data_IF_428870823712
#
_entry.id   IF_428870823712
#
_cell.length_a   1.000
_cell.length_b   1.000
_cell.length_c   1.000
_cell.angle_alpha   90.00
_cell.angle_beta   90.00
_cell.angle_gamma   90.00
#
_symmetry.space_group_name_H-M   'P 1'
#
loop_
_entity.id
_entity.type
_entity.pdbx_description
1 polymer ?
#
# COMPACT_ATOMS: atom_id res chain seq x y z
N UNK A 1 21.53 64.56 -0.08
CA UNK A 1 21.11 64.65 0.92
C UNK A 1 19.84 63.16 0.75
N UNK A 2 19.75 62.28 0.87
CA UNK A 2 18.62 61.36 0.12
C UNK A 2 18.05 60.96 1.06
N UNK A 3 16.36 61.04 1.46
CA UNK A 3 15.57 60.75 2.82
C UNK A 3 15.13 59.36 2.10
N UNK A 4 15.68 57.90 2.74
CA UNK A 4 14.91 57.22 2.87
C UNK A 4 13.63 56.16 2.41
N UNK A 5 13.19 55.48 1.40
CA UNK A 5 12.08 55.01 1.52
C UNK A 5 12.30 53.53 2.45
N UNK A 6 11.19 53.98 2.98
CA UNK A 6 10.77 52.32 4.02
C UNK A 6 10.15 51.21 2.76
N UNK A 7 10.90 50.47 2.96
CA UNK A 7 10.66 48.63 2.25
C UNK A 7 9.26 48.62 2.82
N UNK A 8 7.97 48.41 2.43
CA UNK A 8 6.65 47.73 3.16
C UNK A 8 7.35 45.81 2.78
N UNK A 9 7.30 45.31 3.71
CA UNK A 9 7.60 44.05 4.22
C UNK A 9 6.55 43.15 3.97
N UNK A 10 6.05 42.66 2.65
CA UNK A 10 5.15 41.39 2.44
C UNK A 10 5.43 40.09 3.65
N UNK A 11 4.42 40.58 4.24
CA UNK A 11 3.83 39.08 4.95
C UNK A 11 4.14 37.87 4.44
N UNK A 12 4.83 36.87 5.02
CA UNK A 12 4.68 35.39 4.24
C UNK A 12 3.49 34.63 4.37
N UNK A 13 2.90 34.13 3.62
CA UNK A 13 1.79 33.52 3.39
C UNK A 13 1.76 32.40 4.26
N UNK A 14 1.31 31.96 5.91
CA UNK A 14 1.27 30.59 6.13
C UNK A 14 0.79 29.67 5.09
N UNK A 15 1.85 28.52 4.74
CA UNK A 15 1.16 27.24 4.16
C UNK A 15 0.49 26.80 4.88
N UNK A 16 -1.20 26.62 4.57
CA UNK A 16 -2.16 25.80 5.84
C UNK A 16 -1.54 24.58 5.47
N UNK A 17 -1.67 23.85 6.48
CA UNK A 17 -1.17 22.14 6.79
C UNK A 17 -2.26 21.54 6.06
N UNK A 18 -1.31 21.00 4.99
CA UNK A 18 -2.72 19.99 4.32
C UNK A 18 -3.50 18.96 5.47
N UNK A 19 -4.63 18.89 5.16
CA UNK A 19 -5.51 18.21 5.98
C UNK A 19 -5.28 16.81 6.00
N UNK A 20 -4.82 15.84 7.07
CA UNK A 20 -4.77 14.69 7.47
C UNK A 20 -5.84 13.64 6.67
N UNK A 21 -4.66 12.60 6.04
CA UNK A 21 -5.46 11.64 5.38
C UNK A 21 -6.31 10.47 6.12
N UNK A 22 -7.72 10.11 5.47
CA UNK A 22 -8.61 9.46 6.51
C UNK A 22 -9.04 8.58 6.21
N UNK A 23 -8.55 8.16 4.73
CA UNK A 23 -9.10 6.88 3.88
C UNK A 23 -8.45 6.72 2.73
N UNK A 24 -7.90 5.47 1.91
CA UNK A 24 -7.66 5.24 0.70
C UNK A 24 -8.12 4.07 -0.16
N UNK A 25 -8.31 4.45 -1.56
CA UNK A 25 -8.68 3.75 -2.39
C UNK A 25 -7.47 1.89 -2.71
N UNK A 26 -8.38 1.03 -2.41
CA UNK A 26 -7.35 0.02 -2.60
C UNK A 26 -7.90 -1.41 -3.16
N UNK A 27 -7.08 -2.28 -3.57
CA UNK A 27 -6.88 -3.62 -3.55
C UNK A 27 -7.20 -4.27 -2.58
N UNK A 28 -8.06 -4.63 -1.51
CA UNK A 28 -7.49 -5.83 -0.92
C UNK A 28 -7.30 -6.99 -1.03
N UNK A 29 -5.63 -7.64 -0.69
CA UNK A 29 -5.18 -9.05 -0.81
C UNK A 29 -5.57 -9.83 -0.41
N UNK A 30 -6.20 -9.69 1.00
CA UNK A 30 -6.09 -10.50 2.42
C UNK A 30 -7.84 -11.09 1.70
N UNK A 31 -8.15 -12.37 1.18
CA UNK A 31 -9.67 -13.41 0.87
C UNK A 31 -9.43 -14.38 1.74
N UNK A 32 -10.71 -15.32 1.05
CA UNK A 32 -10.63 -16.70 2.06
C UNK A 32 -9.87 -17.68 1.07
N UNK A 33 -9.11 -17.31 -0.51
CA UNK A 33 -8.80 -17.32 -1.17
C UNK A 33 -6.99 -17.21 -0.94
N UNK A 34 -6.98 -15.95 -0.54
CA UNK A 34 -4.83 -15.83 -0.34
C UNK A 34 -4.58 -15.64 1.25
N UNK A 35 -5.15 -15.73 2.11
CA UNK A 35 -4.86 -15.51 3.75
C UNK A 35 -3.82 -16.63 4.01
N UNK A 36 -4.13 -18.14 3.52
CA UNK A 36 -3.50 -18.94 4.11
C UNK A 36 -1.90 -19.36 3.82
N UNK A 37 -2.24 -18.45 1.81
CA UNK A 37 -0.41 -18.77 1.54
C UNK A 37 -0.01 -17.23 1.94
N UNK A 38 -0.39 -16.18 2.36
CA UNK A 38 0.02 -14.65 3.31
C UNK A 38 0.43 -15.24 5.08
N UNK A 39 -0.74 -15.76 5.51
CA UNK A 39 0.05 -15.94 6.57
C UNK A 39 0.91 -16.96 6.79
N UNK A 40 1.32 -18.39 6.31
CA UNK A 40 2.89 -18.72 5.81
C UNK A 40 3.82 -18.00 5.52
N UNK A 41 3.55 -17.45 4.51
CA UNK A 41 4.59 -16.54 4.30
C UNK A 41 5.38 -15.52 5.00
N UNK A 42 4.19 -14.63 5.63
CA UNK A 42 4.76 -13.77 6.69
C UNK A 42 5.03 -13.98 7.95
N UNK A 43 4.28 -15.21 8.27
CA UNK A 43 4.79 -15.81 9.67
C UNK A 43 6.76 -16.60 9.37
N UNK A 44 6.44 -17.50 8.57
CA UNK A 44 8.16 -17.77 8.16
C UNK A 44 8.93 -16.17 7.84
N UNK A 45 8.54 -15.16 7.44
CA UNK A 45 9.16 -14.51 7.22
C UNK A 45 9.68 -13.61 8.71
N UNK A 46 8.41 -13.58 9.09
CA UNK A 46 8.67 -13.07 10.86
C UNK A 46 9.72 -13.78 11.52
N UNK A 47 9.67 -14.99 11.56
CA UNK A 47 10.37 -15.77 12.56
C UNK A 47 11.79 -15.75 12.11
N UNK A 48 11.85 -15.73 10.83
CA UNK A 48 13.38 -15.20 10.30
C UNK A 48 13.93 -13.86 10.50
N UNK A 49 13.06 -12.94 10.34
CA UNK A 49 13.59 -11.49 10.44
C UNK A 49 13.98 -10.83 11.39
N UNK A 50 13.01 -11.18 12.48
CA UNK A 50 13.27 -10.91 13.90
C UNK A 50 14.62 -11.57 15.08
N UNK A 51 14.36 -13.05 14.34
CA UNK A 51 15.60 -13.57 15.44
C UNK A 51 17.08 -12.95 15.28
N UNK A 52 17.73 -12.83 16.03
CA UNK A 52 18.94 -12.38 16.68
C UNK A 52 19.80 -12.33 15.38
N UNK A 53 21.05 -11.87 14.98
CA UNK A 53 21.85 -11.42 14.21
C UNK A 53 23.02 -12.68 14.43
N UNK A 54 23.22 -13.10 15.31
CA UNK A 54 23.89 -14.02 16.09
C UNK A 54 23.44 -15.61 15.40
N UNK A 55 22.24 -15.55 15.69
CA UNK A 55 21.45 -17.02 14.98
C UNK A 55 21.09 -16.62 13.72
N UNK A 56 21.42 -15.80 12.70
CA UNK A 56 21.11 -15.49 11.02
C UNK A 56 20.23 -15.16 10.98
N UNK A 57 19.81 -14.08 12.08
CA UNK A 57 18.14 -13.51 11.55
C UNK A 57 18.84 -11.94 11.78
N UNK A 58 17.68 -11.03 11.67
CA UNK A 58 18.06 -9.34 10.97
C UNK A 58 18.12 -8.50 12.81
N UNK A 59 17.45 -9.22 13.83
CA UNK A 59 16.94 -8.37 14.91
C UNK A 59 15.56 -7.38 14.64
N UNK A 60 15.03 -7.15 13.46
CA UNK A 60 13.88 -6.61 13.30
C UNK A 60 13.10 -6.71 14.17
N UNK A 61 12.59 -5.23 14.39
CA UNK A 61 11.03 -5.31 15.61
C UNK A 61 10.35 -6.50 15.09
N UNK A 62 9.35 -7.28 16.30
CA UNK A 62 8.41 -8.04 15.45
C UNK A 62 7.22 -7.00 15.22
N UNK A 63 6.91 -5.92 15.80
CA UNK A 63 5.88 -5.01 15.50
C UNK A 63 6.78 -4.25 13.79
N UNK A 64 7.44 -4.04 13.45
CA UNK A 64 7.76 -3.80 11.90
C UNK A 64 7.34 -4.74 11.16
N UNK A 65 7.30 -6.04 11.11
CA UNK A 65 6.25 -6.61 10.37
C UNK A 65 4.84 -6.60 9.90
N UNK A 66 4.31 -6.32 8.97
CA UNK A 66 2.88 -5.70 9.18
C UNK A 66 2.66 -7.38 9.00
N UNK A 67 0.84 -7.02 9.72
CA UNK A 67 -0.29 -8.03 10.07
C UNK A 67 -0.79 -8.24 8.91
N UNK A 68 -0.92 -9.98 8.52
CA UNK A 68 -1.64 -10.65 7.48
C UNK A 68 -3.04 -9.48 7.07
N UNK A 69 -4.02 -9.21 7.57
CA UNK A 69 -5.00 -8.32 7.45
C UNK A 69 -5.29 -7.63 7.05
N UNK A 70 -4.03 -6.93 6.82
CA UNK A 70 -3.15 -5.16 6.11
C UNK A 70 -2.69 -4.87 5.20
N UNK A 71 -2.64 -6.00 4.39
CA UNK A 71 -1.80 -6.58 2.75
C UNK A 71 -2.76 -6.24 2.20
N UNK A 72 -2.66 -4.94 1.22
CA UNK A 72 -3.59 -4.66 0.31
C UNK A 72 -2.57 -3.78 -1.06
N UNK A 73 -2.88 -3.46 -2.08
CA UNK A 73 -2.29 -2.14 -3.05
C UNK A 73 -3.03 -1.19 -2.67
N UNK A 74 -2.46 0.06 -2.87
CA UNK A 74 -2.74 1.30 -2.43
C UNK A 74 -3.13 1.83 -3.79
N UNK A 75 -4.40 2.61 -4.07
CA UNK A 75 -4.48 3.59 -5.41
C UNK A 75 -4.80 4.67 -5.69
N UNK A 76 -5.21 5.31 -3.92
CA UNK A 76 -4.88 6.55 -3.68
C UNK A 76 -5.53 7.17 -2.60
N UNK A 77 -5.00 7.92 -2.23
CA UNK A 77 -4.86 8.75 -0.45
C UNK A 77 -6.19 9.71 -0.61
N UNK A 78 -7.15 9.43 0.31
CA UNK A 78 -8.39 10.45 0.70
C UNK A 78 -8.81 11.20 1.98
N UNK A 79 -8.99 12.40 1.98
CA UNK A 79 -9.29 13.36 3.03
C UNK A 79 -10.87 13.63 3.05
N UNK A 80 -11.38 13.18 4.13
CA UNK A 80 -12.99 13.30 4.46
C UNK A 80 -12.66 13.70 6.14
N UNK A 81 -12.16 14.90 6.06
CA UNK A 81 -12.37 15.11 7.75
C UNK A 81 -13.97 15.11 8.71
N UNK A 82 -13.90 14.93 9.51
CA UNK A 82 -15.67 14.22 9.94
C UNK A 82 -16.86 13.41 8.56
N UNK A 83 -16.13 12.61 7.98
CA UNK A 83 -16.61 11.96 6.74
C UNK A 83 -17.24 12.74 5.56
N UNK A 84 -17.08 14.34 5.90
CA UNK A 84 -17.80 15.55 4.65
C UNK A 84 -17.07 14.82 3.39
N UNK A 85 -18.01 14.65 2.39
CA UNK A 85 -17.98 14.07 0.65
C UNK A 85 -17.46 12.48 0.78
N UNK A 86 -17.59 11.71 1.74
CA UNK A 86 -17.12 10.21 1.50
C UNK A 86 -18.23 9.53 0.99
N UNK A 87 -19.38 10.18 1.21
CA UNK A 87 -20.71 9.69 0.41
C UNK A 87 -20.72 9.47 -1.12
N UNK A 88 -20.61 10.70 -1.88
CA UNK A 88 -19.50 10.79 -2.85
C UNK A 88 -18.68 9.56 -3.52
N UNK A 89 -17.73 9.35 -2.59
CA UNK A 89 -16.76 8.31 -3.01
C UNK A 89 -17.12 6.66 -2.72
N UNK A 90 -18.00 6.67 -1.84
CA UNK A 90 -18.54 4.99 -1.66
C UNK A 90 -19.88 5.55 -2.64
N UNK A 91 -20.50 6.58 -3.22
CA UNK A 91 -21.31 6.48 -4.54
C UNK A 91 -20.35 5.86 -5.89
N UNK A 92 -19.38 6.63 -6.40
CA UNK A 92 -18.54 6.28 -7.26
C UNK A 92 -17.86 4.75 -7.47
N UNK A 93 -17.48 4.64 -6.12
CA UNK A 93 -17.04 3.25 -5.92
C UNK A 93 -18.22 2.19 -6.03
N UNK A 94 -19.40 2.28 -5.88
CA UNK A 94 -20.71 1.25 -6.08
C UNK A 94 -20.93 1.09 -7.39
N UNK A 95 -20.79 2.33 -8.33
CA UNK A 95 -20.75 2.35 -9.91
C UNK A 95 -20.15 1.96 -10.65
N UNK A 96 -19.02 1.23 -10.29
CA UNK A 96 -17.76 1.15 -10.62
C UNK A 96 -18.44 -0.27 -11.69
N UNK A 97 -18.28 -0.39 -12.91
CA UNK A 97 -18.16 -2.13 -13.33
C UNK A 97 -16.87 -2.59 -13.82
N UNK A 98 -16.49 -3.22 -12.73
CA UNK A 98 -14.94 -3.36 -12.65
C UNK A 98 -14.22 -4.05 -13.93
N UNK A 99 -15.43 -5.18 -14.15
CA UNK A 99 -15.09 -6.03 -15.59
C UNK A 99 -14.81 -5.16 -16.91
N UNK A 100 -15.81 -4.19 -16.87
CA UNK A 100 -16.03 -3.20 -18.25
C UNK A 100 -14.32 -2.30 -18.36
N UNK A 101 -14.42 -1.71 -17.67
CA UNK A 101 -13.08 -1.37 -16.72
C UNK A 101 -11.72 -2.04 -17.31
N UNK A 102 -11.73 -3.43 -17.02
CA UNK A 102 -10.57 -4.63 -17.22
C UNK A 102 -10.62 -4.85 -18.76
N UNK A 103 -11.84 -4.58 -18.82
CA UNK A 103 -11.68 -4.79 -20.57
C UNK A 103 -11.23 -3.73 -21.42
N UNK A 104 -11.13 -2.66 -20.82
CA UNK A 104 -10.43 -1.29 -21.62
C UNK A 104 -9.01 -1.63 -21.18
N UNK A 105 -8.47 -2.29 -20.42
CA UNK A 105 -6.94 -2.60 -20.92
C UNK A 105 -6.37 -3.32 -21.94
N UNK A 106 -5.88 -2.48 -22.68
CA UNK A 106 -4.50 -3.59 -23.66
C UNK A 106 -3.78 -3.91 -22.93
N UNK A 107 -2.97 -4.80 -22.97
CA UNK A 107 -1.75 -5.45 -23.14
C UNK A 107 -1.14 -4.94 -24.36
N UNK A 108 0.30 -4.59 -24.19
CA UNK A 108 1.26 -4.06 -25.79
C UNK A 108 0.96 -5.55 -26.41
N UNK A 109 0.61 -5.00 -27.54
CA UNK A 109 0.61 -6.21 -28.89
C UNK A 109 1.99 -6.03 -28.80
N UNK A 110 2.19 -7.73 -28.79
CA UNK A 110 3.34 -8.71 -29.04
C UNK A 110 3.13 -9.23 -30.44
N UNK A 111 4.18 -8.03 -31.30
CA UNK A 111 4.13 -8.63 -32.98
C UNK A 111 3.97 -10.47 -33.43
N UNK A 112 3.39 -10.79 -33.82
CA UNK A 112 2.63 -12.38 -33.21
C UNK A 112 1.96 -13.29 -32.71
N UNK A 113 1.37 -12.24 -32.01
CA UNK A 113 0.17 -12.63 -31.00
C UNK A 113 -1.19 -13.61 -32.01
N UNK A 114 -1.44 -14.83 -32.48
CA UNK A 114 -2.21 -15.13 -33.08
C UNK A 114 -3.50 -14.63 -31.92
N UNK A 115 -4.55 -14.06 -32.62
CA UNK A 115 -6.68 -14.11 -32.20
C UNK A 115 -6.84 -15.42 -32.02
N UNK A 116 -5.85 -15.98 -31.11
CA UNK A 116 -6.59 -17.37 -30.37
C UNK A 116 -7.84 -16.91 -29.72
N UNK A 117 -9.30 -16.95 -30.13
CA UNK A 117 -10.61 -16.91 -30.05
C UNK A 117 -10.98 -16.50 -28.26
N UNK A 118 -11.46 -15.75 -28.22
CA UNK A 118 -12.08 -15.07 -27.20
C UNK A 118 -13.21 -16.37 -26.91
N UNK A 119 -13.07 -16.89 -25.90
CA UNK A 119 -13.62 -18.22 -25.03
C UNK A 119 -14.51 -17.45 -23.94
N UNK A 120 -15.90 -17.53 -24.36
CA UNK A 120 -16.95 -16.82 -23.06
C UNK A 120 -16.66 -16.26 -21.70
N UNK A 121 -15.51 -17.26 -21.46
CA UNK A 121 -15.37 -16.97 -20.19
C UNK A 121 -14.41 -15.48 -20.03
N UNK A 122 -14.31 -14.39 -19.49
CA UNK A 122 -13.69 -13.69 -19.33
C UNK A 122 -12.84 -13.93 -18.37
N UNK A 123 -11.02 -13.43 -18.99
CA UNK A 123 -10.43 -14.34 -18.07
C UNK A 123 -10.27 -13.81 -16.31
N UNK A 124 -10.31 -13.99 -15.62
CA UNK A 124 -10.03 -13.34 -14.21
C UNK A 124 -8.81 -13.14 -13.68
N UNK A 125 -8.41 -11.62 -13.23
CA UNK A 125 -6.66 -11.41 -13.23
C UNK A 125 -6.85 -11.77 -11.92
N UNK A 126 -5.46 -12.31 -12.22
CA UNK A 126 -4.76 -12.99 -10.75
C UNK A 126 -3.29 -11.85 -10.39
N UNK A 127 -2.88 -12.30 -9.22
CA UNK A 127 -2.32 -11.16 -8.38
C UNK A 127 -1.13 -12.26 -8.16
N UNK A 128 0.21 -12.30 -8.53
CA UNK A 128 1.43 -12.83 -7.87
C UNK A 128 2.31 -11.61 -7.10
N UNK A 129 2.58 -11.92 -5.58
CA UNK A 129 3.81 -10.74 -5.09
C UNK A 129 4.86 -11.26 -5.02
N UNK A 130 5.78 -10.87 -5.45
CA UNK A 130 7.08 -11.53 -5.41
C UNK A 130 8.35 -10.44 -5.44
N UNK A 131 9.27 -10.74 -4.82
CA UNK A 131 9.94 -10.11 -4.19
C UNK A 131 10.43 -9.27 -2.96
N UNK A 132 10.98 -7.95 -2.99
CA UNK A 132 11.20 -7.14 -1.45
C UNK A 132 11.77 -6.11 -1.86
N UNK A 133 11.20 -5.14 -1.74
CA UNK A 133 12.13 -4.01 -2.11
C UNK A 133 11.80 -2.71 -1.27
N UNK A 134 12.79 -1.93 -1.61
CA UNK A 134 12.60 -0.44 -0.56
C UNK A 134 12.37 1.03 -1.67
N UNK A 135 11.58 1.89 -1.16
CA UNK A 135 11.70 3.18 -1.58
C UNK A 135 12.80 3.83 -1.34
N UNK A 136 13.48 4.28 -2.37
CA UNK A 136 14.96 4.70 -2.87
C UNK A 136 15.83 4.07 -2.37
N UNK A 137 16.79 5.01 -1.26
CA UNK A 137 17.86 3.59 -0.80
C UNK A 137 18.14 3.25 0.27
N UNK A 138 18.10 1.43 0.29
CA UNK A 138 18.36 0.75 1.34
C UNK A 138 18.90 1.41 3.31
N UNK A 139 19.64 1.98 2.86
CA UNK A 139 19.92 2.56 4.26
C UNK A 139 19.01 3.77 5.45
N UNK A 140 18.00 3.98 4.69
CA UNK A 140 17.21 5.12 4.51
C UNK A 140 15.43 4.27 4.61
N UNK A 141 15.48 2.97 4.83
CA UNK A 141 14.50 2.46 4.11
C UNK A 141 13.54 2.21 5.32
N UNK A 142 12.11 2.94 5.39
CA UNK A 142 11.29 2.20 7.27
C UNK A 142 10.14 1.79 6.37
N UNK A 143 10.37 1.23 5.11
CA UNK A 143 9.20 0.39 4.49
C UNK A 143 9.91 -0.37 3.84
N UNK A 144 9.81 -1.44 3.75
CA UNK A 144 9.87 -2.85 3.02
C UNK A 144 8.62 -3.24 2.17
N UNK A 145 8.57 -3.65 0.61
CA UNK A 145 6.99 -3.70 0.13
C UNK A 145 7.69 -5.44 -1.06
N UNK A 146 6.60 -5.93 -1.28
CA UNK A 146 6.39 -6.30 -2.10
C UNK A 146 5.88 -5.67 -3.59
N UNK A 147 6.14 -5.87 -4.57
CA UNK A 147 5.58 -5.66 -5.92
C UNK A 147 4.36 -6.85 -6.36
N UNK A 148 3.37 -6.35 -6.95
CA UNK A 148 2.80 -8.02 -8.38
C UNK A 148 4.13 -7.44 -9.31
N UNK A 149 3.78 -8.97 -9.78
CA UNK A 149 4.12 -9.40 -10.68
C UNK A 149 3.76 -9.36 -12.35
N UNK A 150 3.71 -8.11 -12.74
CA UNK A 150 2.85 -7.71 -13.81
C UNK A 150 3.23 -7.50 -15.07
N UNK A 151 3.74 -8.18 -15.88
CA UNK A 151 4.31 -8.29 -16.96
C UNK A 151 3.83 -7.59 -18.45
N UNK A 152 2.69 -7.71 -18.29
CA UNK A 152 1.82 -7.28 -19.71
C UNK A 152 1.42 -5.80 -19.02
N UNK A 153 1.69 -5.01 -17.51
CA UNK A 153 0.73 -4.30 -16.89
C UNK A 153 -0.59 -4.00 -17.03
N UNK A 154 -1.03 -5.43 -16.79
CA UNK A 154 -2.46 -5.15 -16.89
C UNK A 154 -3.59 -4.73 -15.55
N UNK A 155 -2.85 -5.20 -14.47
CA UNK A 155 -2.36 -4.74 -12.85
C UNK A 155 -2.67 -3.60 -13.12
N UNK A 156 -1.69 -3.15 -13.28
CA UNK A 156 -0.86 -1.29 -13.30
C UNK A 156 -2.27 -0.50 -14.15
N UNK A 157 -2.47 -0.92 -15.34
CA UNK A 157 -3.21 -0.56 -16.21
C UNK A 157 -4.93 -0.34 -15.69
N UNK A 158 -5.01 -1.64 -14.97
CA UNK A 158 -6.69 -1.68 -14.47
C UNK A 158 -6.52 0.03 -13.29
N UNK A 159 -5.58 -0.34 -12.34
CA UNK A 159 -5.67 0.21 -11.09
C UNK A 159 -5.44 1.98 -11.67
N UNK A 160 -4.78 1.94 -12.78
CA UNK A 160 -4.65 3.58 -13.14
C UNK A 160 -5.93 4.63 -13.65
N UNK A 161 -6.77 3.40 -14.31
CA UNK A 161 -7.75 3.53 -14.45
C UNK A 161 -8.64 4.02 -13.53
N UNK A 162 -8.68 3.02 -12.53
CA UNK A 162 -9.81 3.20 -11.17
C UNK A 162 -9.18 4.84 -10.53
N UNK A 163 -7.78 5.08 -10.54
CA UNK A 163 -7.24 6.09 -9.50
C UNK A 163 -7.98 6.84 -10.31
N UNK A 164 -7.58 6.98 -12.13
CA UNK A 164 -7.97 8.32 -12.66
C UNK A 164 -9.71 8.75 -12.04
N UNK A 165 -10.48 7.56 -12.45
CA UNK A 165 -12.17 7.95 -12.01
C UNK A 165 -11.94 8.52 -11.02
N UNK A 166 -11.13 8.41 -9.98
CA UNK A 166 -11.56 9.07 -8.38
C UNK A 166 -10.50 10.71 -8.73
N UNK A 167 -9.62 10.41 -9.18
CA UNK A 167 -9.03 12.06 -9.70
C UNK A 167 -9.99 12.90 -10.00
N UNK A 168 -10.46 12.64 -11.23
CA UNK A 168 -11.26 13.69 -12.39
C UNK A 168 -12.90 14.01 -11.61
N UNK A 169 -12.42 13.48 -10.33
CA UNK A 169 -13.96 14.32 -9.29
C UNK A 169 -13.46 15.00 -8.22
N UNK A 170 -11.80 14.84 -8.39
CA UNK A 170 -11.47 15.62 -7.22
C UNK A 170 -11.75 14.88 -5.91
N UNK A 171 -11.89 13.48 -5.38
CA UNK A 171 -11.63 12.77 -4.60
C UNK A 171 -10.13 12.21 -3.87
N UNK A 172 -9.16 12.08 -4.50
CA UNK A 172 -7.78 11.80 -4.54
C UNK A 172 -7.29 13.18 -3.75
N UNK A 173 -6.62 12.83 -2.95
CA UNK A 173 -5.66 14.08 -2.59
C UNK A 173 -4.57 14.29 -3.68
N UNK A 174 -3.83 15.40 -4.07
CA UNK A 174 -3.16 15.93 -4.82
C UNK A 174 -1.65 15.17 -4.99
N UNK A 175 -1.44 14.05 -6.23
CA UNK A 175 -0.28 13.47 -6.11
C UNK A 175 0.40 12.71 -7.52
N UNK A 176 1.15 13.92 -7.87
CA UNK A 176 1.76 13.90 -9.30
C UNK A 176 2.75 12.89 -9.41
N UNK A 177 2.92 11.58 -8.46
CA UNK A 177 3.66 10.69 -8.70
C UNK A 177 2.89 9.84 -9.47
N UNK A 178 3.37 8.84 -10.08
CA UNK A 178 2.94 7.61 -10.70
C UNK A 178 2.36 6.82 -9.71
N UNK A 179 1.35 5.86 -10.12
CA UNK A 179 1.37 4.73 -9.04
C UNK A 179 2.06 3.85 -9.22
N UNK A 180 2.48 3.26 -7.87
CA UNK A 180 3.20 2.04 -7.59
C UNK A 180 2.60 1.15 -6.89
N UNK A 181 1.99 -0.19 -7.61
CA UNK A 181 1.78 -0.66 -7.02
C UNK A 181 2.68 -1.72 -5.83
N UNK A 182 2.17 -1.81 -4.54
CA UNK A 182 3.07 -2.87 -3.80
C UNK A 182 2.07 -3.06 -2.18
N UNK A 183 2.26 -4.10 -1.97
CA UNK A 183 2.09 -4.47 -0.71
C UNK A 183 3.28 -4.43 0.34
N UNK A 184 3.11 -3.89 1.40
CA UNK A 184 3.60 -3.05 2.25
C UNK A 184 3.96 -4.53 3.45
N UNK A 185 4.85 -5.14 3.35
CA UNK A 185 5.67 -6.48 4.80
C UNK A 185 6.19 -5.78 5.58
N UNK A 186 6.78 -4.96 5.61
CA UNK A 186 7.77 -3.94 6.60
C UNK A 186 7.24 -2.42 6.82
N UNK A 187 6.98 -1.85 7.86
CA UNK A 187 7.10 -0.54 7.91
C UNK A 187 7.40 -0.27 9.37
N UNK A 188 8.77 0.08 9.45
CA UNK A 188 9.35 0.67 10.61
C UNK A 188 8.77 2.15 12.05
N UNK A 189 7.57 2.88 10.45
CA UNK A 189 7.03 3.98 11.40
C UNK A 189 6.33 3.35 12.10
N UNK A 190 5.14 2.26 12.44
CA UNK A 190 4.53 1.66 13.41
C UNK A 190 5.36 0.80 14.69
N UNK A 191 7.00 0.87 14.88
CA UNK A 191 7.58 0.12 15.42
C UNK A 191 7.21 1.18 16.96
N UNK A 192 7.20 0.90 18.01
CA UNK A 192 7.03 1.69 19.46
C UNK A 192 7.97 1.53 19.93
N UNK A 193 8.98 2.55 19.85
CA UNK A 193 10.15 2.83 20.09
C UNK A 193 10.13 2.25 22.14
N UNK A 194 10.91 1.06 22.24
CA UNK A 194 11.03 0.71 23.20
C UNK A 194 11.65 1.77 24.46
N UNK A 195 10.15 1.66 25.57
CA UNK A 195 10.77 2.97 26.79
C UNK A 195 11.87 2.67 28.00
N UNK A 196 13.38 3.32 26.91
CA UNK A 196 14.52 3.20 27.71
C UNK A 196 14.35 4.62 28.37
N UNK A 197 14.68 4.59 29.84
CA UNK A 197 14.32 5.42 30.09
C UNK A 197 15.18 7.11 29.85
N UNK A 198 16.09 7.32 28.95
CA UNK A 198 16.44 8.71 28.53
C UNK A 198 15.76 8.87 27.23
N UNK A 199 15.55 10.51 27.50
CA UNK A 199 14.71 10.96 26.59
C UNK A 199 15.05 10.96 25.10
N UNK A 200 14.55 10.63 24.37
CA UNK A 200 14.67 10.74 22.82
C UNK A 200 13.55 11.74 22.54
N UNK A 201 14.12 12.76 21.78
CA UNK A 201 13.25 14.01 20.66
C UNK A 201 12.11 13.22 20.05
N UNK A 202 11.24 13.86 19.94
CA UNK A 202 9.94 13.62 19.37
C UNK A 202 10.90 13.40 17.74
N UNK A 203 10.85 12.12 17.09
CA UNK A 203 11.52 12.67 15.67
C UNK A 203 12.50 11.58 15.42
N UNK A 204 13.15 10.65 15.80
CA UNK A 204 14.06 9.30 15.56
C UNK A 204 12.68 8.57 14.74
N UNK A 205 13.30 8.69 13.25
CA UNK A 205 12.77 7.72 12.18
C UNK A 205 13.26 6.41 12.87
N UNK A 206 12.88 5.31 13.14
CA UNK A 206 13.58 3.82 12.95
C UNK A 206 13.68 3.02 11.68
N UNK A 207 15.07 3.34 11.03
CA UNK A 207 15.10 2.87 9.92
C UNK A 207 15.16 1.04 9.70
N UNK A 208 15.22 0.24 8.82
CA UNK A 208 14.97 -1.01 8.36
C UNK A 208 16.64 -1.60 8.51
N UNK A 209 17.22 -1.60 9.36
CA UNK A 209 18.46 -2.15 8.97
C UNK A 209 18.89 -2.82 8.57
N UNK A 210 20.11 -3.24 8.01
CA UNK A 210 20.79 -4.34 6.99
C UNK A 210 19.32 -4.73 5.75
N UNK A 211 18.41 -3.36 5.36
CA UNK A 211 17.93 -3.54 4.64
C UNK A 211 18.08 -4.20 3.10
N UNK A 212 19.26 -3.59 2.88
CA UNK A 212 19.78 -4.41 1.40
C UNK A 212 19.67 -5.83 1.63
N UNK A 213 20.52 -6.41 2.66
CA UNK A 213 20.37 -7.96 3.12
C UNK A 213 19.51 -8.78 3.18
N UNK A 214 18.35 -7.95 3.74
CA UNK A 214 17.40 -8.35 3.91
C UNK A 214 16.35 -8.47 2.36
N UNK A 215 16.69 -7.59 1.62
CA UNK A 215 16.04 -7.44 0.58
C UNK A 215 16.43 -8.59 -0.71
N UNK A 216 17.97 -8.79 -0.46
CA UNK A 216 18.75 -9.94 -1.06
C UNK A 216 18.37 -11.41 -1.08
N UNK A 217 18.19 -11.63 0.04
CA UNK A 217 17.41 -12.61 1.24
C UNK A 217 16.12 -13.17 0.50
N UNK A 218 15.65 -12.50 0.08
CA UNK A 218 14.10 -12.04 -0.21
C UNK A 218 13.75 -11.78 -1.62
N UNK A 219 15.05 -11.68 -2.63
CA UNK A 219 14.31 -11.38 -3.72
C UNK A 219 13.68 -12.25 -4.65
N UNK A 220 13.49 -13.42 -4.76
CA UNK A 220 12.70 -14.36 -5.02
C UNK A 220 11.83 -14.92 -4.30
N UNK A 221 11.09 -14.62 -3.21
CA UNK A 221 10.25 -14.66 -2.56
C UNK A 221 8.73 -14.88 -2.98
N UNK A 222 8.03 -15.57 -2.78
CA UNK A 222 6.64 -15.52 -4.01
C UNK A 222 5.80 -15.23 -2.30
N UNK A 223 5.58 -14.05 -1.95
CA UNK A 223 4.43 -13.84 -0.38
C UNK A 223 2.84 -14.55 -1.26
N UNK A 224 2.59 -14.06 -2.34
CA UNK A 224 1.59 -14.39 -2.98
C UNK A 224 1.26 -14.89 -4.53
N UNK A 225 0.77 -15.56 -4.41
CA UNK A 225 0.64 -16.39 -6.12
C UNK A 225 -0.38 -16.90 -6.59
N UNK A 226 -0.56 -16.42 -8.27
CA UNK A 226 -2.11 -16.57 -9.02
C UNK A 226 -3.36 -16.17 -8.09
N UNK A 227 -3.52 -15.32 -6.99
CA UNK A 227 -4.66 -15.11 -6.63
C UNK A 227 -5.67 -14.31 -7.20
N UNK A 228 -6.73 -14.57 -7.14
CA UNK A 228 -8.36 -13.86 -7.72
C UNK A 228 -8.23 -12.51 -7.11
N UNK A 229 -7.87 -11.56 -8.43
CA UNK A 229 -8.51 -9.74 -8.29
C UNK A 229 -10.21 -10.38 -7.74
N UNK A 230 -10.30 -10.18 -6.50
CA UNK A 230 -12.06 -10.00 -6.17
C UNK A 230 -12.63 -8.95 -5.79
N UNK A 231 -12.12 -7.71 -5.91
CA UNK A 231 -12.99 -6.69 -5.56
C UNK A 231 -11.81 -5.40 -4.89
N UNK A 232 -12.45 -4.31 -5.03
CA UNK A 232 -11.97 -2.95 -5.05
C UNK A 232 -12.47 -1.83 -3.63
N UNK A 233 -11.84 -1.73 -3.02
CA UNK A 233 -12.23 -0.87 -1.28
C UNK A 233 -12.14 0.34 -1.25
N UNK A 234 -13.07 1.25 -0.64
CA UNK A 234 -12.43 2.35 0.34
C UNK A 234 -12.00 1.64 1.82
N UNK A 235 -10.87 2.12 2.40
CA UNK A 235 -10.75 1.66 3.42
C UNK A 235 -10.65 2.81 4.54
N UNK A 236 -10.94 2.62 5.89
CA UNK A 236 -10.45 4.19 6.76
C UNK A 236 -9.24 3.88 7.09
N UNK A 237 -8.38 4.96 7.21
CA UNK A 237 -6.81 5.12 8.02
C UNK A 237 -6.87 3.99 9.37
N UNK A 238 -5.96 3.71 9.67
CA UNK A 238 -5.56 3.08 10.88
C UNK A 238 -6.63 1.96 11.34
N UNK A 239 -5.66 0.92 10.98
CA UNK A 239 -6.00 -0.73 11.25
C UNK A 239 -6.20 -0.66 12.82
N UNK A 240 -7.37 -1.80 12.78
CA UNK A 240 -7.89 -2.11 14.16
C UNK A 240 -7.28 -3.64 14.35
N UNK A 241 -6.53 -3.55 15.77
CA UNK A 241 -6.08 -5.01 16.35
C UNK A 241 -7.06 -6.09 16.63
N UNK A 242 -6.44 -7.45 15.92
CA UNK A 242 -7.67 -8.49 16.29
C UNK A 242 -6.93 -9.61 17.31
N UNK A 243 -7.76 -9.77 18.29
CA UNK A 243 -7.34 -10.10 19.62
C UNK A 243 -7.80 -11.37 19.52
N UNK A 244 -7.56 -12.23 19.82
CA UNK A 244 -8.05 -14.12 20.64
C UNK A 244 -6.72 -13.92 21.66
N UNK A 245 -8.05 -14.86 23.01
CA UNK A 245 -7.49 -15.25 23.87
C UNK A 245 -6.73 -13.87 24.80
N UNK A 246 -6.49 -12.54 24.46
CA UNK A 246 -5.96 -11.69 24.90
C UNK A 246 -4.61 -10.91 24.36
N UNK A 247 -4.21 -12.00 22.91
CA UNK A 247 -3.08 -11.22 22.61
C UNK A 247 -3.85 -10.83 21.02
N UNK A 248 -3.33 -9.75 20.81
CA UNK A 248 -3.02 -8.87 18.99
C UNK A 248 -2.52 -10.32 18.12
N UNK A 249 -3.62 -10.64 17.30
CA UNK A 249 -3.04 -11.96 16.35
C UNK A 249 -3.13 -11.32 15.07
N UNK A 250 -3.51 -10.52 14.86
CA UNK A 250 -3.92 -9.73 13.46
C UNK A 250 -4.47 -8.48 13.43
N UNK A 251 -4.59 -7.79 12.52
CA UNK A 251 -5.14 -6.44 12.30
C UNK A 251 -5.58 -6.36 10.54
N UNK A 252 -7.15 -5.62 10.72
CA UNK A 252 -7.31 -5.17 9.83
C UNK A 252 -7.64 -3.93 9.78
N UNK A 253 -7.78 -3.33 8.45
CA UNK A 253 -8.68 -1.91 8.21
C UNK A 253 -10.58 -1.85 8.03
N UNK A 254 -11.03 -1.39 8.72
CA UNK A 254 -12.36 -0.66 8.19
C UNK A 254 -12.69 -0.85 7.18
N UNK A 255 -13.28 -1.40 6.24
CA UNK A 255 -13.98 -1.48 4.97
C UNK A 255 -15.08 -0.36 4.97
N UNK A 256 -15.03 0.51 4.88
CA UNK A 256 -16.77 1.75 4.38
C UNK A 256 -16.98 1.01 3.21
N UNK A 257 -16.68 0.94 2.42
CA UNK A 257 -17.40 0.34 1.16
C UNK A 257 -16.89 -0.46 0.11
N UNK A 258 -17.30 -1.55 -0.64
CA UNK A 258 -16.43 -2.51 -1.45
C UNK A 258 -17.58 -2.58 -2.64
N UNK A 259 -16.32 -2.65 -4.08
CA UNK A 259 -17.05 -3.38 -4.93
C UNK A 259 -16.49 -5.14 -5.44
N UNK A 260 -17.44 -5.46 -6.02
CA UNK A 260 -16.61 -7.19 -6.16
C UNK A 260 -16.94 -7.60 -7.85
N UNK A 261 -16.44 -8.07 -8.33
CA UNK A 261 -16.04 -8.97 -9.80
C UNK A 261 -17.29 -9.11 -10.37
#
# INVERSE_FOLDING_TARGET
MSRILKGFRMASAQKTKAAPLTHFLCIPLVTAASRPQLSQSLASFRDDVTRPKGLGGFDLPSDAVRPVGTLHLTLGMMSFPKDEGLDRAIELLKSLKLREILSTVKAPLMPGASDVGATKDQPQLLITLKGLHAFGKAEKATVLFAPPSDQLGILQGFAEKIKALFKDVDLLTADDRPLTLHATIVNTVYVKGHRNSHGKNKGDRVFVNDGQAIMDRYEDEVWLENAPLEKVAICRMGAKPIEENGRVVDAAYEVVAEVVF
#
